data_IF_698828010005
#
_entry.id   IF_698828010005
#
_cell.length_a   1.000
_cell.length_b   1.000
_cell.length_c   1.000
_cell.angle_alpha   90.00
_cell.angle_beta   90.00
_cell.angle_gamma   90.00
#
_symmetry.space_group_name_H-M   'P 1'
#
loop_
_entity.id
_entity.type
_entity.pdbx_description
1 polymer ?
#
# COMPACT_ATOMS: atom_id res chain seq x y z
N UNK A 1 20.99 -2.38 -1.80
CA UNK A 1 19.90 -2.61 -1.94
C UNK A 1 19.18 -4.01 -2.36
N UNK A 2 18.71 -4.52 -1.60
CA UNK A 2 18.29 -5.89 -2.25
C UNK A 2 16.91 -5.90 -3.44
N UNK A 3 17.83 -6.66 -4.02
CA UNK A 3 17.21 -6.49 -6.10
C UNK A 3 15.22 -6.96 -5.83
N UNK A 4 14.75 -7.59 -4.85
CA UNK A 4 13.24 -8.13 -4.95
C UNK A 4 12.69 -7.31 -4.04
N UNK A 5 13.39 -5.98 -3.03
CA UNK A 5 13.31 -4.84 -2.72
C UNK A 5 12.41 -3.49 -3.66
N UNK A 6 13.71 -3.25 -4.83
CA UNK A 6 13.84 -2.85 -6.03
C UNK A 6 12.41 -3.14 -7.46
N UNK A 7 12.77 -4.43 -7.15
CA UNK A 7 11.39 -4.41 -7.95
C UNK A 7 9.87 -4.64 -7.19
N UNK A 8 10.12 -4.75 -6.08
CA UNK A 8 8.51 -4.30 -5.02
C UNK A 8 8.66 -2.73 -5.76
N UNK A 9 9.27 -1.90 -5.52
CA UNK A 9 9.16 -0.73 -5.69
C UNK A 9 8.68 -0.12 -7.04
N UNK A 10 9.07 -1.04 -8.34
CA UNK A 10 8.99 -0.61 -9.61
C UNK A 10 7.36 -1.17 -10.07
N UNK A 11 7.05 -2.01 -9.59
CA UNK A 11 5.58 -2.33 -9.40
C UNK A 11 4.42 -1.75 -9.01
N UNK A 12 4.85 -1.35 -7.66
CA UNK A 12 4.37 -0.43 -6.51
C UNK A 12 3.85 0.54 -7.70
N UNK A 13 5.01 1.65 -8.39
CA UNK A 13 5.24 2.38 -8.84
C UNK A 13 4.36 3.15 -10.17
N UNK A 14 4.54 1.51 -10.38
CA UNK A 14 3.65 1.48 -11.94
C UNK A 14 2.10 1.40 -12.17
N UNK A 15 2.20 1.11 -11.08
CA UNK A 15 0.36 0.58 -10.87
C UNK A 15 -0.19 1.87 -9.92
N UNK A 16 0.52 2.19 -9.01
CA UNK A 16 0.29 3.86 -8.42
C UNK A 16 -0.08 4.80 -9.85
N UNK A 17 0.95 4.60 -10.46
CA UNK A 17 0.82 5.93 -11.90
C UNK A 17 -0.74 4.96 -12.69
N UNK A 18 -0.96 3.83 -12.86
CA UNK A 18 -2.02 3.62 -13.62
C UNK A 18 -3.34 3.89 -12.92
N UNK A 19 -3.26 3.48 -11.52
CA UNK A 19 -4.88 3.74 -11.03
C UNK A 19 -5.08 4.86 -9.65
N UNK A 20 -4.00 5.94 -10.30
CA UNK A 20 -3.88 7.02 -9.25
C UNK A 20 -3.62 8.07 -9.99
N UNK A 21 -3.38 8.16 -11.00
CA UNK A 21 -2.71 9.22 -11.79
C UNK A 21 -2.97 10.63 -11.08
N UNK A 22 -3.37 10.81 -10.46
CA UNK A 22 -3.89 12.46 -10.00
C UNK A 22 -3.78 12.59 -8.23
N UNK A 23 -3.99 11.40 -7.67
CA UNK A 23 -4.10 11.61 -6.42
C UNK A 23 -5.32 11.83 -5.67
N UNK A 24 -6.44 12.34 -6.46
CA UNK A 24 -7.50 12.98 -6.05
C UNK A 24 -8.58 12.18 -5.29
N UNK A 25 -8.65 10.71 -5.95
CA UNK A 25 -9.35 9.83 -4.97
C UNK A 25 -8.63 9.23 -3.66
N UNK A 26 -9.90 9.17 -3.12
CA UNK A 26 -9.16 8.71 -1.72
C UNK A 26 -9.27 6.93 -2.11
N UNK A 27 -8.58 6.88 -0.76
CA UNK A 27 -7.64 5.10 -0.91
C UNK A 27 -9.07 3.82 -1.07
N UNK A 28 -10.07 4.39 -0.14
CA UNK A 28 -11.54 3.62 -0.20
C UNK A 28 -12.29 4.34 -1.20
N UNK A 29 -12.12 4.88 -2.23
CA UNK A 29 -12.72 5.26 -3.76
C UNK A 29 -11.81 4.30 -4.28
N UNK A 30 -10.61 4.37 -4.37
CA UNK A 30 -9.57 3.12 -5.42
C UNK A 30 -10.41 2.10 -5.16
N UNK A 31 -10.15 1.43 -3.92
CA UNK A 31 -10.69 0.21 -3.39
C UNK A 31 -12.19 -0.17 -4.63
N UNK A 32 -12.78 0.49 -4.32
CA UNK A 32 -14.62 0.40 -4.99
C UNK A 32 -13.87 0.32 -6.39
N UNK A 33 -13.73 1.11 -7.39
CA UNK A 33 -13.23 0.77 -8.48
C UNK A 33 -12.41 0.04 -9.06
N UNK A 34 -11.59 -0.50 -8.21
CA UNK A 34 -10.76 -2.00 -8.30
C UNK A 34 -12.12 -3.05 -8.01
N UNK A 35 -13.63 -3.20 -7.56
CA UNK A 35 -14.11 -3.99 -7.39
C UNK A 35 -14.09 -4.22 -5.66
N UNK A 36 -13.61 -3.83 -5.17
CA UNK A 36 -13.77 -4.05 -3.75
C UNK A 36 -14.23 -3.24 -2.58
N UNK A 37 -13.47 -4.33 -1.92
CA UNK A 37 -14.80 -3.28 -0.46
C UNK A 37 -13.85 -3.81 0.99
N UNK A 38 -14.17 -2.60 1.86
CA UNK A 38 -13.22 -2.54 2.86
C UNK A 38 -14.22 -2.76 4.02
N UNK A 39 -13.92 -3.81 4.60
CA UNK A 39 -14.53 -4.64 6.18
C UNK A 39 -13.95 -3.69 7.15
N UNK A 40 -14.49 -3.17 8.25
CA UNK A 40 -14.01 -2.87 9.24
C UNK A 40 -14.25 -3.95 10.42
N UNK A 41 -12.86 -4.59 11.26
CA UNK A 41 -13.31 -5.18 12.35
C UNK A 41 -12.36 -4.79 13.63
N UNK A 42 -13.52 -5.41 14.69
CA UNK A 42 -13.21 -5.03 16.18
C UNK A 42 -12.37 -6.59 16.40
N UNK A 43 -12.32 -7.29 15.82
CA UNK A 43 -12.18 -8.53 16.09
C UNK A 43 -10.81 -9.52 15.27
N UNK A 44 -9.94 -9.45 16.22
CA UNK A 44 -8.67 -10.04 15.82
C UNK A 44 -8.27 -11.09 15.25
N UNK A 45 -9.29 -11.92 15.60
CA UNK A 45 -9.61 -13.53 14.86
C UNK A 45 -9.67 -13.29 13.38
N UNK A 46 -10.52 -12.42 12.70
CA UNK A 46 -10.93 -11.95 11.49
C UNK A 46 -9.19 -11.99 10.68
N UNK A 47 -8.52 -11.01 11.22
CA UNK A 47 -7.48 -10.89 10.73
C UNK A 47 -6.51 -12.16 10.55
N UNK A 48 -6.19 -12.71 12.02
CA UNK A 48 -5.32 -14.48 11.51
C UNK A 48 -6.17 -15.25 10.27
N UNK A 49 -7.52 -15.18 10.38
CA UNK A 49 -8.24 -16.38 9.15
C UNK A 49 -7.95 -15.22 7.81
N UNK A 50 -6.93 -14.12 7.41
CA UNK A 50 -6.90 -13.84 6.11
C UNK A 50 -7.60 -12.08 6.02
N UNK A 51 -7.01 -11.36 5.53
CA UNK A 51 -6.96 -10.27 5.25
C UNK A 51 -7.61 -9.42 3.85
N UNK A 52 -7.86 -10.73 3.18
CA UNK A 52 -8.60 -10.53 2.34
C UNK A 52 -9.51 -11.79 1.66
N UNK A 53 -10.65 -11.61 1.06
CA UNK A 53 -11.94 -12.55 0.70
C UNK A 53 -12.03 -12.26 -0.29
N UNK A 54 -12.10 -13.03 -1.26
CA UNK A 54 -12.58 -13.57 -2.96
C UNK A 54 -13.88 -13.40 -2.67
N UNK A 55 -14.90 -12.25 -3.21
CA UNK A 55 -16.50 -12.10 -2.92
C UNK A 55 -17.14 -12.99 -4.71
N UNK A 56 -16.39 -12.71 -5.61
CA UNK A 56 -16.60 -12.39 -6.79
C UNK A 56 -15.53 -13.00 -8.08
N UNK A 57 -15.94 -13.10 -9.38
CA UNK A 57 -14.69 -13.53 -10.28
C UNK A 57 -13.81 -12.08 -10.49
N UNK A 58 -14.19 -10.84 -10.18
CA UNK A 58 -13.77 -9.60 -9.99
C UNK A 58 -13.72 -8.58 -8.37
N UNK A 59 -14.35 -9.42 -7.68
CA UNK A 59 -15.06 -9.04 -6.28
C UNK A 59 -13.92 -9.41 -5.42
N UNK A 60 -13.52 -8.89 -4.12
CA UNK A 60 -12.66 -8.97 -3.39
C UNK A 60 -13.58 -8.14 -1.78
N UNK A 61 -13.23 -8.88 -0.70
CA UNK A 61 -13.26 -7.21 0.14
C UNK A 61 -12.18 -7.53 1.53
N UNK A 62 -11.38 -6.40 1.68
CA UNK A 62 -10.21 -6.57 2.76
C UNK A 62 -10.78 -6.10 4.23
N UNK A 63 -9.48 -6.72 4.86
CA UNK A 63 -10.29 -6.67 6.18
C UNK A 63 -9.58 -5.61 6.80
N UNK A 64 -10.10 -4.50 7.50
CA UNK A 64 -8.99 -3.43 8.27
C UNK A 64 -9.29 -3.94 9.80
N UNK A 65 -8.03 -3.91 10.64
CA UNK A 65 -8.38 -3.45 12.36
C UNK A 65 -9.00 -1.83 12.54
N UNK A 66 -10.70 -1.74 13.33
CA UNK A 66 -10.77 -0.73 13.58
C UNK A 66 -10.32 -0.26 14.60
N UNK A 67 -9.02 0.45 14.85
CA UNK A 67 -9.05 0.64 15.86
C UNK A 67 -8.81 2.38 15.17
N UNK A 68 -8.81 3.71 16.10
CA UNK A 68 -9.21 5.16 15.92
C UNK A 68 -7.87 5.43 15.14
N UNK A 69 -8.22 5.18 13.45
CA UNK A 69 -6.80 5.66 12.49
C UNK A 69 -6.87 6.88 12.38
N UNK A 70 -6.21 7.88 12.29
CA UNK A 70 -5.61 9.22 11.21
C UNK A 70 -5.89 8.33 9.77
N UNK A 71 -6.24 9.49 8.70
CA UNK A 71 -6.50 9.17 7.78
C UNK A 71 -5.16 8.69 7.21
N UNK A 72 -3.84 9.26 7.58
CA UNK A 72 -2.24 8.91 6.99
C UNK A 72 -2.27 7.17 7.15
N UNK A 73 -2.61 6.81 8.79
CA UNK A 73 -2.43 5.23 8.82
C UNK A 73 -3.44 4.35 7.96
N UNK A 74 -4.94 4.88 8.03
CA UNK A 74 -5.72 4.06 7.04
C UNK A 74 -5.18 4.28 5.42
N UNK A 75 -5.11 5.18 5.15
CA UNK A 75 -4.20 5.14 3.29
C UNK A 75 -2.98 4.10 3.63
N UNK A 76 -1.82 3.36 4.45
CA UNK A 76 -1.18 3.08 4.29
C UNK A 76 -1.29 1.50 4.87
N UNK A 77 -2.36 1.39 5.85
CA UNK A 77 -3.23 -0.21 5.47
C UNK A 77 -3.92 -0.36 4.43
N UNK A 78 -4.71 0.22 3.87
CA UNK A 78 -5.03 0.07 2.49
C UNK A 78 -4.03 0.16 1.82
N UNK A 79 -3.03 0.78 1.28
CA UNK A 79 -2.13 0.56 0.40
C UNK A 79 -1.32 -0.81 0.73
N UNK A 80 -0.98 -1.09 1.76
CA UNK A 80 -0.64 -2.40 2.14
C UNK A 80 -1.35 -4.14 1.51
N UNK A 81 -2.54 -3.99 1.97
CA UNK A 81 -3.50 -4.43 1.34
C UNK A 81 -3.95 -4.64 -0.16
N UNK A 82 -3.95 -3.71 -0.96
CA UNK A 82 -3.18 -3.80 -2.64
C UNK A 82 -2.32 -4.75 -2.66
N UNK A 83 -0.92 -4.21 -2.30
CA UNK A 83 0.47 -4.94 -2.46
C UNK A 83 0.08 -6.20 -2.20
N UNK A 84 -0.63 -6.66 -0.73
CA UNK A 84 -1.18 -7.83 -0.62
C UNK A 84 -1.62 -8.63 -1.58
N UNK A 85 -2.55 -8.28 -2.65
CA UNK A 85 -3.75 -8.51 -3.32
C UNK A 85 -2.66 -8.77 -4.39
N UNK A 86 -1.75 -8.13 -4.72
CA UNK A 86 -0.65 -8.10 -6.08
C UNK A 86 0.22 -9.01 -6.12
N UNK A 87 1.18 -8.67 -5.08
CA UNK A 87 2.22 -9.20 -4.99
C UNK A 87 2.06 -11.06 -4.52
N UNK A 88 1.28 -11.24 -3.67
CA UNK A 88 1.09 -12.39 -3.01
C UNK A 88 0.08 -13.67 -3.42
N UNK A 89 -1.16 -12.74 -3.53
CA UNK A 89 -2.35 -13.02 -4.13
C UNK A 89 -2.76 -13.18 -5.49
N UNK A 90 -2.11 -12.76 -6.28
CA UNK A 90 -2.01 -12.48 -7.24
C UNK A 90 -3.97 -11.90 -8.56
N UNK A 91 -3.91 -10.72 -7.97
CA UNK A 91 -5.22 -10.32 -8.14
C UNK A 91 -4.87 -9.63 -9.29
N UNK A 92 -5.86 -9.48 -10.57
CA UNK A 92 -5.57 -9.02 -11.73
C UNK A 92 -4.89 -10.07 -13.03
N UNK A 93 -4.55 -11.32 -12.42
CA UNK A 93 -3.94 -12.29 -13.45
C UNK A 93 -4.87 -13.67 -13.50
N UNK A 94 -3.98 -14.38 -14.19
CA UNK A 94 -4.28 -15.61 -13.59
C UNK A 94 -4.67 -16.51 -13.09
N UNK A 95 -3.70 -16.26 -11.34
CA UNK A 95 -3.95 -16.92 -10.44
C UNK A 95 -4.51 -17.15 -10.03
N UNK A 96 -5.64 -15.62 -9.72
CA UNK A 96 -6.56 -14.90 -9.16
C UNK A 96 -8.20 -15.86 -9.71
N UNK A 97 -7.87 -16.19 -11.05
CA UNK A 97 -9.32 -17.23 -11.46
C UNK A 97 -9.43 -17.98 -10.42
N UNK A 98 -8.24 -18.85 -10.45
CA UNK A 98 -8.18 -19.91 -9.50
C UNK A 98 -8.10 -19.80 -8.66
N UNK A 99 -8.40 -18.92 -7.79
CA UNK A 99 -8.68 -18.90 -6.39
C UNK A 99 -10.48 -19.25 -5.77
N UNK A 100 -10.57 -19.88 -4.79
CA UNK A 100 -11.86 -20.09 -4.59
C UNK A 100 -12.59 -18.89 -4.00
N UNK A 101 -13.91 -18.80 -3.92
CA UNK A 101 -14.46 -17.82 -3.19
C UNK A 101 -14.21 -17.88 -2.19
N UNK A 102 -14.59 -17.04 -1.12
CA UNK A 102 -14.17 -17.31 0.48
C UNK A 102 -13.24 -16.53 0.99
N UNK A 103 -12.62 -16.62 2.10
CA UNK A 103 -11.45 -16.05 2.83
C UNK A 103 -10.07 -16.60 2.42
N UNK A 104 -9.00 -15.93 1.99
CA UNK A 104 -7.82 -16.15 1.24
C UNK A 104 -6.90 -16.73 2.58
N UNK A 105 -6.37 -17.75 2.70
CA UNK A 105 -5.37 -18.03 3.44
C UNK A 105 -4.20 -18.45 2.85
N UNK A 106 -2.77 -17.55 2.88
CA UNK A 106 -1.90 -18.02 2.40
C UNK A 106 -1.30 -19.25 3.41
N UNK A 107 -1.00 -20.37 3.02
CA UNK A 107 -0.30 -21.54 3.59
C UNK A 107 1.35 -21.62 3.44
N UNK A 108 2.40 -22.15 4.35
CA UNK A 108 3.48 -22.23 4.04
C UNK A 108 4.06 -21.40 3.52
N UNK A 109 4.00 -20.01 4.29
CA UNK A 109 4.72 -18.61 4.02
C UNK A 109 5.23 -17.96 5.13
N UNK A 110 6.49 -17.57 4.93
CA UNK A 110 6.99 -16.52 5.84
C UNK A 110 6.29 -15.32 5.91
N UNK A 111 5.05 -15.08 6.85
CA UNK A 111 4.47 -13.97 7.24
C UNK A 111 5.25 -12.60 7.60
N UNK A 112 6.23 -12.74 8.57
CA UNK A 112 7.27 -11.48 8.59
C UNK A 112 7.72 -10.76 7.12
N UNK A 113 8.39 -11.66 5.99
CA UNK A 113 8.48 -11.36 4.95
C UNK A 113 7.33 -10.97 4.11
N UNK A 114 6.32 -11.73 4.08
CA UNK A 114 5.00 -10.82 3.39
C UNK A 114 4.83 -9.33 4.07
N UNK A 115 4.78 -9.33 5.38
CA UNK A 115 4.47 -7.81 6.10
C UNK A 115 5.56 -6.77 5.45
N UNK A 116 6.90 -7.66 5.42
CA UNK A 116 7.93 -6.36 4.62
C UNK A 116 7.57 -5.70 3.61
N UNK A 117 6.97 -7.28 2.93
CA UNK A 117 6.61 -6.73 1.42
C UNK A 117 5.75 -6.20 1.05
N UNK A 118 4.79 -5.85 1.82
CA UNK A 118 3.43 -5.03 1.93
C UNK A 118 4.21 -3.96 2.15
N UNK A 119 4.44 -3.92 3.30
CA UNK A 119 5.13 -2.36 3.71
C UNK A 119 6.20 -1.50 2.43
N UNK A 120 6.89 -2.35 1.90
CA UNK A 120 7.71 -1.71 0.82
C UNK A 120 6.70 -1.35 -0.29
N UNK A 121 5.74 -1.94 -0.58
CA UNK A 121 4.79 -1.73 -1.39
C UNK A 121 3.79 -0.01 -1.26
N UNK A 122 3.92 -0.55 -0.01
CA UNK A 122 2.88 0.52 0.21
C UNK A 122 3.30 1.93 0.31
N UNK A 123 4.67 1.87 0.84
CA UNK A 123 5.39 3.14 0.96
C UNK A 123 6.14 3.50 -1.01
N UNK A 124 6.16 2.94 -2.07
CA UNK A 124 6.29 3.07 -3.04
C UNK A 124 5.01 3.27 -3.78
N UNK A 125 3.82 3.12 -3.83
CA UNK A 125 2.43 3.23 -4.01
C UNK A 125 2.21 4.42 -3.95
N UNK A 126 2.36 4.34 -2.19
CA UNK A 126 1.96 5.65 -2.11
C UNK A 126 2.82 7.48 -2.36
N UNK A 127 4.24 7.14 -2.34
CA UNK A 127 5.29 7.99 -2.88
C UNK A 127 6.19 7.64 -3.66
N UNK A 128 6.29 7.35 -4.64
CA UNK A 128 6.57 6.97 -5.84
C UNK A 128 7.78 7.67 -6.03
N UNK A 129 9.30 7.10 -6.46
CA UNK A 129 10.45 7.77 -6.19
C UNK A 129 10.25 9.09 -6.93
N UNK A 130 9.49 8.92 -8.42
CA UNK A 130 9.77 10.74 -9.14
C UNK A 130 9.42 11.30 -8.67
N UNK A 131 8.50 11.71 -8.59
CA UNK A 131 7.23 12.52 -7.24
C UNK A 131 7.94 12.38 -6.19
N UNK A 132 8.51 12.05 -5.35
CA UNK A 132 9.06 12.30 -4.46
C UNK A 132 10.18 13.54 -4.31
N UNK A 133 11.04 12.98 -5.30
CA UNK A 133 12.31 13.53 -5.89
C UNK A 133 11.44 15.45 -6.33
N UNK A 134 10.73 15.02 -7.12
CA UNK A 134 10.70 16.75 -7.65
C UNK A 134 9.53 17.33 -6.88
N UNK A 135 8.79 16.77 -5.71
CA UNK A 135 8.70 17.45 -4.42
C UNK A 135 9.45 18.30 -3.51
N UNK A 136 10.55 17.34 -3.28
CA UNK A 136 11.34 17.46 -2.69
C UNK A 136 12.11 18.86 -2.86
N UNK A 137 12.83 18.78 -4.64
CA UNK A 137 13.25 19.79 -5.57
C UNK A 137 12.36 21.29 -5.37
N UNK A 138 11.14 20.78 -5.33
CA UNK A 138 10.55 22.49 -5.54
C UNK A 138 10.01 22.98 -3.95
N UNK A 139 10.29 22.48 -2.79
CA UNK A 139 9.57 22.76 -1.76
C UNK A 139 11.18 22.82 -0.41
N UNK A 140 12.27 22.48 -1.02
CA UNK A 140 13.63 22.87 -0.26
C UNK A 140 13.82 24.42 0.03
N UNK A 141 13.84 24.52 1.38
CA UNK A 141 14.89 26.03 1.44
C UNK A 141 15.26 25.87 2.17
N UNK A 142 16.77 26.60 2.09
CA UNK A 142 18.11 26.45 2.53
C UNK A 142 18.66 25.22 2.49
N UNK A 143 18.36 24.34 1.56
CA UNK A 143 18.59 22.65 1.54
C UNK A 143 18.28 22.03 2.58
N UNK A 144 17.25 22.45 3.08
CA UNK A 144 16.05 21.64 4.64
C UNK A 144 14.80 21.66 3.80
N UNK A 145 13.92 20.32 4.61
CA UNK A 145 12.46 20.65 4.17
C UNK A 145 11.76 19.94 5.57
N UNK A 146 11.06 20.37 6.16
CA UNK A 146 9.99 20.10 6.86
C UNK A 146 9.23 18.71 6.61
N UNK A 147 9.46 17.54 7.41
CA UNK A 147 8.87 16.14 7.02
C UNK A 147 7.32 16.23 6.93
N UNK A 148 6.63 17.30 7.63
CA UNK A 148 5.52 17.48 7.39
C UNK A 148 4.86 17.70 6.70
N UNK A 149 5.43 18.96 5.50
CA UNK A 149 5.29 18.83 4.33
C UNK A 149 4.96 17.94 3.56
N UNK A 150 5.65 16.76 3.26
CA UNK A 150 6.11 15.79 2.53
C UNK A 150 4.58 15.38 2.93
N UNK A 151 4.61 14.92 4.40
CA UNK A 151 3.73 13.58 4.70
C UNK A 151 2.55 14.29 4.40
N UNK A 152 2.34 15.83 4.91
CA UNK A 152 0.95 16.53 4.60
C UNK A 152 0.80 15.99 2.83
N UNK A 153 1.59 16.31 1.93
CA UNK A 153 1.29 16.04 0.53
C UNK A 153 1.14 14.34 0.02
N UNK A 154 1.57 13.98 0.41
CA UNK A 154 1.72 12.16 -0.04
C UNK A 154 0.02 11.34 1.04
N UNK A 155 -0.05 12.47 1.77
CA UNK A 155 -1.50 12.03 3.48
C UNK A 155 -0.78 10.71 3.62
N UNK A 156 0.62 10.86 4.00
CA UNK A 156 0.80 9.48 5.24
C UNK A 156 1.38 10.01 6.83
N UNK A 157 2.01 9.08 7.57
CA UNK A 157 2.56 9.86 8.34
C UNK A 157 4.24 10.32 8.15
N UNK A 158 3.83 11.28 9.47
CA UNK A 158 5.70 11.63 9.12
C UNK A 158 7.14 10.90 9.20
N UNK A 159 6.62 9.55 9.99
CA UNK A 159 7.52 8.52 9.98
C UNK A 159 7.19 8.05 8.63
N UNK A 160 6.50 7.16 7.93
CA UNK A 160 6.58 6.38 6.57
C UNK A 160 7.14 7.69 5.64
N UNK A 161 6.86 8.84 5.11
CA UNK A 161 7.70 9.76 4.97
C UNK A 161 9.22 10.12 4.93
N UNK A 162 9.59 9.85 6.10
CA UNK A 162 11.37 9.92 6.36
C UNK A 162 11.61 8.52 6.38
N UNK A 163 11.03 7.16 6.29
CA UNK A 163 11.40 6.36 6.10
C UNK A 163 11.74 5.90 4.66
N UNK A 164 10.75 6.41 3.61
CA UNK A 164 10.91 6.57 2.25
C UNK A 164 12.20 7.28 1.81
N UNK A 165 12.12 8.62 1.95
CA UNK A 165 12.85 9.76 2.13
C UNK A 165 14.34 8.92 2.41
N UNK A 166 14.63 8.48 3.91
CA UNK A 166 15.96 7.81 3.74
C UNK A 166 16.14 6.13 2.68
N UNK A 167 15.03 5.41 2.47
CA UNK A 167 15.62 4.57 1.67
C UNK A 167 15.95 4.50 0.08
N UNK A 168 15.21 6.18 -0.13
CA UNK A 168 15.49 6.61 -1.35
C UNK A 168 16.71 7.58 -1.65
N UNK A 169 17.49 7.72 -0.80
CA UNK A 169 18.90 8.25 -0.33
C UNK A 169 18.67 9.84 -0.36
N UNK A 170 17.11 10.43 -0.24
CA UNK A 170 16.97 11.97 -0.89
C UNK A 170 17.02 12.61 1.04
N UNK A 171 16.79 12.16 2.32
CA UNK A 171 16.74 12.40 3.66
C UNK A 171 18.01 11.63 4.20
N UNK A 172 18.71 12.08 5.33
CA UNK A 172 19.61 11.69 6.22
C UNK A 172 18.84 11.17 7.37
#
# INVERSE_FOLDING_TARGET
MNEIVELIWEIAEEISKEIRPERKKSMKSLIKDLGGEICETDNLLDLFNGTVEKTSDNGFKIFLYNSSKTLEKENFEIAKEIGHLILHIGFGIEKWESIPKGKIILKNVNYDTIETEKEEFALAFLMPKKEYRDFLHKNKKNNTIDIKIIAKYFKVSKQNALIRGKKLGYIE
#
